data_IF_941578843516
#
_entry.id   IF_941578843516
#
_cell.length_a   1.000
_cell.length_b   1.000
_cell.length_c   1.000
_cell.angle_alpha   90.00
_cell.angle_beta   90.00
_cell.angle_gamma   90.00
#
_symmetry.space_group_name_H-M   'P 1'
#
loop_
_entity.id
_entity.type
_entity.pdbx_description
1 polymer ?
#
# COMPACT_ATOMS: atom_id res chain seq x y z
N UNK A 1 -52.17 14.69 29.53
CA UNK A 1 -51.21 13.69 29.97
C UNK A 1 -51.18 12.21 29.19
N UNK A 2 -50.64 12.14 28.37
CA UNK A 2 -50.15 10.48 27.85
C UNK A 2 -48.63 10.25 27.55
N UNK A 3 -47.68 9.62 28.74
CA UNK A 3 -46.26 10.00 28.59
C UNK A 3 -46.24 8.42 28.21
N UNK A 4 -45.32 8.43 26.99
CA UNK A 4 -44.77 7.09 26.74
C UNK A 4 -43.16 7.18 26.05
N UNK A 5 -42.29 6.69 26.15
CA UNK A 5 -40.85 7.07 26.36
C UNK A 5 -40.01 7.40 24.96
N UNK A 6 -39.40 7.76 25.02
CA UNK A 6 -37.68 8.10 23.79
C UNK A 6 -36.97 6.82 24.02
N UNK A 7 -37.04 6.12 22.77
CA UNK A 7 -36.19 4.49 22.26
C UNK A 7 -35.29 5.48 21.33
N UNK A 8 -33.94 5.51 22.16
CA UNK A 8 -33.04 5.71 21.75
C UNK A 8 -32.41 4.64 20.81
N UNK A 9 -32.16 5.07 19.46
CA UNK A 9 -31.60 4.44 18.59
C UNK A 9 -30.34 4.99 18.15
N UNK A 10 -28.90 4.52 18.97
CA UNK A 10 -27.97 4.26 18.82
C UNK A 10 -27.37 2.99 18.17
N UNK A 11 -27.96 2.02 17.10
CA UNK A 11 -26.65 1.48 16.99
C UNK A 11 -25.67 1.93 16.26
N UNK A 12 -25.10 1.45 17.05
CA UNK A 12 -23.02 1.40 16.21
C UNK A 12 -23.35 0.14 15.30
N UNK A 13 -23.02 0.57 14.23
CA UNK A 13 -22.81 -0.72 13.02
C UNK A 13 -22.54 -1.62 13.57
N UNK A 14 -22.12 -2.95 13.73
CA UNK A 14 -21.23 -4.18 13.77
C UNK A 14 -20.42 -4.45 12.86
N UNK A 15 -18.84 -3.16 12.47
CA UNK A 15 -18.77 -3.49 10.54
C UNK A 15 -17.37 -3.05 10.69
N UNK A 16 -16.80 -2.39 11.84
CA UNK A 16 -15.61 -1.49 12.08
C UNK A 16 -14.77 -1.78 13.03
N UNK A 17 -14.42 -3.12 13.47
CA UNK A 17 -13.51 -3.53 14.44
C UNK A 17 -12.36 -3.41 13.61
N UNK A 18 -11.45 -1.94 13.14
CA UNK A 18 -9.78 -2.01 13.26
C UNK A 18 -9.10 -2.41 13.90
N UNK A 19 -8.50 -3.65 14.09
CA UNK A 19 -7.30 -4.35 14.83
C UNK A 19 -6.20 -3.52 14.37
N UNK A 20 -5.62 -2.53 15.53
CA UNK A 20 -4.90 -1.74 15.65
C UNK A 20 -3.41 -2.37 16.58
N UNK A 21 -2.33 -2.18 15.49
CA UNK A 21 -1.61 -3.06 15.93
C UNK A 21 -1.03 -2.83 17.19
N UNK A 22 -0.77 -3.38 18.21
CA UNK A 22 -0.11 -3.68 19.89
C UNK A 22 0.99 -2.45 19.89
N UNK A 23 1.08 -1.91 20.69
CA UNK A 23 2.67 -0.92 20.96
C UNK A 23 3.41 -2.00 20.73
N UNK A 24 3.92 -3.11 21.71
CA UNK A 24 4.66 -4.27 21.41
C UNK A 24 5.13 -4.38 19.74
N UNK A 25 4.35 -4.59 18.94
CA UNK A 25 4.44 -4.73 17.83
C UNK A 25 4.83 -3.91 17.02
N UNK A 26 4.24 -2.62 16.89
CA UNK A 26 5.26 -1.10 16.81
C UNK A 26 6.85 -1.04 16.81
N UNK A 27 7.12 -1.34 18.11
CA UNK A 27 8.60 -1.45 18.54
C UNK A 27 9.23 -1.95 17.72
N UNK A 28 8.94 -3.88 17.77
CA UNK A 28 9.60 -4.93 17.01
C UNK A 28 9.63 -4.28 15.51
N UNK A 29 8.74 -3.95 15.07
CA UNK A 29 8.78 -2.82 13.75
C UNK A 29 10.13 -2.40 13.13
N UNK A 30 9.74 -1.20 14.21
CA UNK A 30 10.91 -0.07 14.36
C UNK A 30 12.25 -0.68 14.78
N UNK A 31 12.30 -1.57 15.24
CA UNK A 31 13.67 -2.26 15.10
C UNK A 31 13.93 -2.95 14.13
N UNK A 32 13.20 -3.49 13.52
CA UNK A 32 13.51 -4.29 12.56
C UNK A 32 13.94 -3.42 11.18
N UNK A 33 13.17 -2.09 11.28
CA UNK A 33 13.27 -1.27 10.50
C UNK A 33 14.79 -0.44 10.58
N UNK A 34 14.90 -0.33 11.90
CA UNK A 34 16.09 0.41 12.02
C UNK A 34 17.64 -0.07 11.69
N UNK A 35 17.70 -2.12 11.54
CA UNK A 35 18.26 -2.86 11.00
C UNK A 35 18.96 -2.85 9.31
N UNK A 36 17.41 -2.46 8.78
CA UNK A 36 17.96 -2.29 6.96
C UNK A 36 18.88 -1.44 6.39
N UNK A 37 19.27 -1.83 5.87
CA UNK A 37 20.22 -0.83 4.51
C UNK A 37 19.90 0.18 4.53
N UNK A 38 20.61 1.37 5.33
CA UNK A 38 19.65 2.35 4.30
C UNK A 38 20.42 2.98 3.00
N UNK A 39 21.22 2.72 2.45
CA UNK A 39 22.08 3.21 1.46
C UNK A 39 21.22 2.46 0.36
N UNK A 40 20.39 0.97 0.79
CA UNK A 40 19.62 0.50 -0.49
C UNK A 40 18.21 0.87 -0.23
N UNK A 41 17.85 1.50 0.92
CA UNK A 41 16.52 2.26 0.94
C UNK A 41 16.46 3.40 0.16
N UNK A 42 17.85 4.41 0.31
CA UNK A 42 17.71 5.51 -0.12
C UNK A 42 17.99 5.42 -1.98
N UNK A 43 18.70 3.96 -2.50
CA UNK A 43 18.73 3.59 -3.41
C UNK A 43 17.19 2.99 -4.19
N UNK A 44 15.99 2.41 -3.82
CA UNK A 44 14.81 1.98 -3.61
C UNK A 44 14.20 3.33 -4.18
N UNK A 45 14.26 4.41 -3.21
CA UNK A 45 13.47 5.66 -3.01
C UNK A 45 13.39 6.42 -4.63
N UNK A 46 15.47 6.36 -4.89
CA UNK A 46 15.53 7.24 -6.07
C UNK A 46 15.01 6.42 -7.23
N UNK A 47 14.76 4.89 -7.50
CA UNK A 47 14.12 3.77 -8.40
C UNK A 47 12.85 4.39 -8.60
N UNK A 48 12.02 4.83 -7.23
CA UNK A 48 10.84 4.62 -7.33
C UNK A 48 10.68 6.16 -7.66
N UNK A 49 11.20 7.11 -7.79
CA UNK A 49 10.91 8.63 -8.37
C UNK A 49 11.44 8.46 -9.94
N UNK A 50 12.19 7.71 -10.69
CA UNK A 50 12.86 7.81 -11.79
C UNK A 50 11.37 7.16 -12.28
N UNK A 51 11.23 5.83 -11.84
CA UNK A 51 9.80 4.96 -11.96
C UNK A 51 8.54 5.86 -12.20
N UNK A 52 8.23 6.75 -11.28
CA UNK A 52 6.84 7.74 -11.29
C UNK A 52 7.06 8.78 -12.60
N UNK A 53 8.49 8.73 -13.08
CA UNK A 53 8.17 10.05 -14.00
C UNK A 53 8.16 9.70 -15.07
N UNK A 54 8.54 8.24 -14.97
CA UNK A 54 8.73 7.52 -16.34
C UNK A 54 7.34 7.06 -16.75
N UNK A 55 6.49 6.65 -15.77
CA UNK A 55 5.26 6.63 -15.65
C UNK A 55 4.48 8.02 -16.69
N UNK A 56 5.17 8.80 -15.85
CA UNK A 56 3.99 10.19 -16.21
C UNK A 56 4.84 11.08 -17.33
N UNK A 57 5.49 10.57 -17.75
CA UNK A 57 5.89 11.03 -19.43
C UNK A 57 5.78 9.79 -20.38
N UNK A 58 5.43 8.76 -19.87
CA UNK A 58 4.75 8.17 -21.51
C UNK A 58 2.64 7.97 -20.87
N UNK A 59 2.48 8.79 -19.66
CA UNK A 59 0.89 9.11 -19.67
C UNK A 59 0.33 10.22 -20.68
N UNK A 60 1.74 11.53 -20.39
CA UNK A 60 1.42 12.51 -20.74
C UNK A 60 1.72 12.24 -22.35
N UNK A 61 2.24 11.46 -22.76
CA UNK A 61 2.38 11.24 -24.58
C UNK A 61 1.43 10.48 -25.31
N UNK A 62 0.39 9.79 -24.39
CA UNK A 62 -0.63 8.90 -24.75
C UNK A 62 -0.35 7.49 -24.92
N UNK A 63 0.96 7.12 -24.20
CA UNK A 63 1.52 5.36 -24.32
C UNK A 63 0.93 4.78 -23.36
N UNK A 64 -0.95 4.98 -23.10
CA UNK A 64 -0.95 4.08 -21.78
C UNK A 64 -0.83 2.86 -21.84
N UNK A 65 -0.83 2.26 -22.91
CA UNK A 65 -0.16 0.53 -22.74
C UNK A 65 1.05 0.22 -22.49
N UNK A 66 2.33 1.10 -22.92
CA UNK A 66 3.66 1.20 -22.34
C UNK A 66 3.62 1.60 -20.81
N UNK A 67 2.50 2.59 -20.70
CA UNK A 67 2.96 2.57 -19.19
C UNK A 67 2.28 1.59 -18.07
N UNK A 68 1.03 0.92 -18.86
CA UNK A 68 0.76 -0.22 -18.13
C UNK A 68 2.03 -1.69 -18.25
N UNK A 69 2.30 -1.49 -19.26
CA UNK A 69 3.88 -2.59 -19.05
C UNK A 69 4.69 -2.43 -18.28
N UNK A 70 5.35 -1.10 -18.39
CA UNK A 70 5.75 -0.67 -17.17
C UNK A 70 5.51 -0.95 -15.78
N UNK A 71 4.53 -0.76 -15.54
CA UNK A 71 4.24 -0.40 -14.02
C UNK A 71 4.20 -2.35 -13.72
N UNK A 72 3.66 -3.35 -14.88
CA UNK A 72 3.76 -4.41 -14.73
C UNK A 72 4.77 -4.68 -14.32
N UNK A 73 6.09 -4.20 -14.83
CA UNK A 73 7.46 -5.22 -14.85
C UNK A 73 8.14 -4.56 -13.77
N UNK A 74 7.89 -3.23 -13.17
CA UNK A 74 8.08 -2.49 -11.62
C UNK A 74 7.45 -3.12 -10.67
N UNK A 75 6.55 -3.48 -10.65
CA UNK A 75 5.86 -4.88 -9.80
C UNK A 75 6.22 -5.63 -9.52
N UNK A 76 6.91 -6.67 -10.76
CA UNK A 76 7.29 -7.55 -10.42
C UNK A 76 8.97 -7.49 -10.20
N UNK A 77 9.73 -6.21 -10.41
CA UNK A 77 11.04 -6.04 -9.79
C UNK A 77 11.11 -5.58 -8.32
N UNK A 78 10.10 -5.22 -8.18
CA UNK A 78 9.79 -4.68 -6.39
C UNK A 78 9.82 -5.97 -5.84
N UNK A 79 8.50 -6.71 -6.00
CA UNK A 79 8.12 -8.00 -5.22
C UNK A 79 9.47 -8.98 -4.96
N UNK A 80 10.55 -9.15 -6.31
CA UNK A 80 11.64 -10.07 -6.11
C UNK A 80 12.85 -9.38 -5.27
N UNK A 81 12.71 -8.03 -5.47
CA UNK A 81 13.82 -7.11 -4.93
C UNK A 81 13.98 -7.32 -3.20
N UNK A 82 15.60 -7.27 -2.89
CA UNK A 82 15.59 -8.09 -1.36
C UNK A 82 15.30 -7.15 -0.64
N UNK A 83 15.48 -5.86 -0.30
CA UNK A 83 15.09 -4.80 0.27
C UNK A 83 13.62 -4.81 0.83
N UNK A 84 12.66 -5.05 -0.50
CA UNK A 84 11.58 -5.25 0.13
C UNK A 84 11.05 -6.50 0.20
N UNK A 85 11.85 -7.83 0.24
CA UNK A 85 11.89 -8.60 1.11
C UNK A 85 12.16 -8.39 2.58
N UNK A 86 12.62 -8.11 2.95
CA UNK A 86 13.38 -7.58 4.39
C UNK A 86 12.01 -7.03 4.90
N UNK A 87 11.78 -5.52 4.26
CA UNK A 87 10.59 -4.94 4.83
C UNK A 87 9.32 -5.22 5.25
N UNK A 88 9.03 -6.86 4.15
CA UNK A 88 7.66 -7.27 3.96
C UNK A 88 7.75 -8.02 5.35
N UNK A 89 8.95 -8.59 5.57
CA UNK A 89 8.86 -9.45 7.05
C UNK A 89 9.55 -8.46 8.57
N UNK A 90 9.79 -7.09 8.18
CA UNK A 90 9.82 -6.79 9.44
C UNK A 90 8.11 -6.41 9.61
N UNK A 91 7.66 -5.84 8.64
CA UNK A 91 5.83 -5.90 9.13
C UNK A 91 5.07 -7.35 9.29
N UNK A 92 5.76 -7.98 8.89
CA UNK A 92 4.63 -9.49 9.17
C UNK A 92 4.36 -9.69 10.76
N UNK A 93 3.38 -9.63 10.35
CA UNK A 93 1.93 -10.41 11.59
C UNK A 93 1.78 -8.40 12.04
N UNK A 94 1.92 -7.66 11.36
CA UNK A 94 1.00 -6.05 11.75
C UNK A 94 -0.05 -6.69 11.04
N UNK A 95 -1.38 -6.69 11.60
CA UNK A 95 -2.83 -6.09 11.33
C UNK A 95 -2.81 -5.03 10.36
N UNK A 96 -2.41 -5.32 8.93
CA UNK A 96 -2.37 -4.11 7.85
C UNK A 96 -3.82 -4.05 7.64
N UNK A 97 -4.66 -2.85 8.03
CA UNK A 97 -5.92 -2.73 7.13
C UNK A 97 -5.85 -3.25 5.71
N UNK A 98 -6.58 -4.46 5.48
CA UNK A 98 -7.00 -4.72 4.47
C UNK A 98 -6.28 -3.82 3.29
N UNK A 99 -5.71 -4.03 3.04
CA UNK A 99 -5.70 -3.00 1.73
C UNK A 99 -6.69 -3.27 0.54
N UNK A 100 -7.65 -2.92 0.13
CA UNK A 100 -7.83 -2.91 -1.11
C UNK A 100 -6.88 -3.49 -2.03
N UNK A 101 -6.81 -4.75 -2.12
CA UNK A 101 -6.55 -5.71 -2.95
C UNK A 101 -5.31 -5.31 -3.51
N UNK A 102 -4.37 -4.89 -3.08
CA UNK A 102 -3.13 -4.53 -3.83
C UNK A 102 -3.28 -5.26 -4.96
N UNK A 103 -3.78 -4.72 -6.02
CA UNK A 103 -4.21 -5.62 -7.30
C UNK A 103 -3.22 -5.85 -8.07
N UNK A 104 -3.19 -7.34 -8.42
CA UNK A 104 -2.00 -8.55 -8.84
C UNK A 104 -1.68 -7.53 -10.26
N UNK A 105 -0.45 -7.63 -10.35
CA UNK A 105 0.08 -6.80 -11.93
C UNK A 105 -0.70 -6.92 -12.75
N UNK A 106 -1.59 -8.15 -12.92
CA UNK A 106 -1.89 -9.24 -13.67
C UNK A 106 -3.28 -8.52 -14.43
N UNK A 107 -4.21 -7.65 -13.13
CA UNK A 107 -5.19 -7.10 -13.30
C UNK A 107 -5.24 -5.37 -13.46
N UNK A 108 -3.91 -4.78 -13.22
CA UNK A 108 -3.66 -3.95 -14.17
C UNK A 108 -4.28 -3.28 -15.18
N UNK A 109 -4.77 -1.98 -15.28
CA UNK A 109 -5.40 -1.45 -16.20
C UNK A 109 -4.69 -0.23 -17.31
N UNK A 110 -4.92 0.20 -18.16
CA UNK A 110 -4.29 1.83 -18.27
C UNK A 110 -4.83 2.50 -17.32
N UNK A 111 -6.19 2.27 -17.45
CA UNK A 111 -7.01 3.64 -16.53
C UNK A 111 -6.37 3.85 -15.13
N UNK A 112 -6.00 2.69 -14.34
CA UNK A 112 -5.21 2.20 -12.65
C UNK A 112 -4.04 3.45 -12.74
N UNK A 113 -3.26 3.06 -14.18
CA UNK A 113 -1.79 3.67 -14.23
C UNK A 113 -1.82 5.47 -14.74
N UNK A 114 -2.67 5.78 -15.46
CA UNK A 114 -2.61 7.29 -16.25
C UNK A 114 -3.90 7.55 -15.74
N UNK A 115 -4.50 8.35 -14.39
CA UNK A 115 -5.20 9.33 -14.19
C UNK A 115 -5.11 10.32 -15.49
N UNK A 116 -6.59 10.95 -15.66
CA UNK A 116 -6.58 11.91 -16.38
C UNK A 116 -5.98 12.82 -15.90
#
# INVERSE_FOLDING_TARGET
MALVAPVAWAHAAPGMAQTMPSQDQMIKVGECMANLDTAAMEAMERKNEAFEADLKRLCKAGMRDAALQRARQYALEMVNDPTMKQIKACTAGLPMPQRRTVMPPEKLTPADICTP
#
